data_IF_799821001093
#
_entry.id   IF_799821001093
#
_cell.length_a   1.000
_cell.length_b   1.000
_cell.length_c   1.000
_cell.angle_alpha   90.00
_cell.angle_beta   90.00
_cell.angle_gamma   90.00
#
_symmetry.space_group_name_H-M   'P 1'
#
loop_
_entity.id
_entity.type
_entity.pdbx_description
1 polymer ?
#
# COMPACT_ATOMS: atom_id res chain seq x y z
N UNK A 1 7.81 -10.57 17.68
CA UNK A 1 6.44 -10.42 16.66
C UNK A 1 5.68 -9.00 16.99
N UNK A 2 5.56 -8.43 15.45
CA UNK A 2 5.02 -7.13 15.64
C UNK A 2 3.22 -7.40 15.40
N UNK A 3 2.03 -7.09 15.69
CA UNK A 3 1.20 -7.48 15.68
C UNK A 3 0.51 -5.90 15.16
N UNK A 4 -0.45 -6.77 13.74
CA UNK A 4 -1.09 -5.95 12.72
C UNK A 4 -2.72 -6.16 12.47
N UNK A 5 -3.47 -5.47 12.97
CA UNK A 5 -4.44 -5.09 12.66
C UNK A 5 -4.79 -4.52 11.25
N UNK A 6 -4.83 -5.14 10.41
CA UNK A 6 -5.21 -5.10 8.59
C UNK A 6 -6.39 -5.35 8.21
N UNK A 7 -6.62 -4.54 7.37
CA UNK A 7 -8.19 -4.47 6.77
C UNK A 7 -9.13 -5.06 7.62
N UNK A 8 -9.15 -4.05 8.83
CA UNK A 8 -10.61 -4.21 10.32
C UNK A 8 -11.88 -3.35 9.29
N UNK A 9 -13.14 -3.70 8.92
CA UNK A 9 -13.95 -2.89 8.41
C UNK A 9 -14.42 -1.61 9.18
N UNK A 10 -14.20 -0.29 9.23
CA UNK A 10 -14.27 0.37 9.86
C UNK A 10 -16.00 1.14 10.60
N UNK A 11 -16.86 0.16 9.22
CA UNK A 11 -17.94 0.45 9.72
C UNK A 11 -18.53 -1.00 10.45
N UNK A 12 -17.88 -1.81 11.67
CA UNK A 12 -17.65 -2.32 12.75
C UNK A 12 -17.28 -1.44 14.00
N UNK A 13 -16.68 -0.37 13.78
CA UNK A 13 -15.83 0.25 14.51
C UNK A 13 -16.76 1.42 15.39
N UNK A 14 -18.20 1.99 15.06
CA UNK A 14 -18.72 3.14 15.05
C UNK A 14 -18.42 4.68 15.78
N UNK A 15 -17.52 4.31 16.39
CA UNK A 15 -17.07 5.84 17.18
C UNK A 15 -15.79 5.95 16.66
N UNK A 16 -15.18 5.16 16.04
CA UNK A 16 -13.37 5.54 15.05
C UNK A 16 -14.36 6.03 13.69
N UNK A 17 -15.63 5.39 13.22
CA UNK A 17 -16.27 5.80 11.61
C UNK A 17 -16.62 7.21 11.92
N UNK A 18 -16.93 7.47 12.99
CA UNK A 18 -17.57 9.05 13.31
C UNK A 18 -16.42 10.12 13.45
N UNK A 19 -15.43 9.70 13.58
CA UNK A 19 -13.64 10.71 13.37
C UNK A 19 -13.18 10.72 12.46
N UNK A 20 -13.69 9.90 11.59
CA UNK A 20 -13.13 9.48 10.37
C UNK A 20 -13.86 10.22 9.00
N UNK A 21 -14.88 10.91 8.88
CA UNK A 21 -15.55 10.80 7.51
C UNK A 21 -15.08 10.98 6.42
N UNK A 22 -15.90 10.20 5.45
CA UNK A 22 -16.16 9.97 4.28
C UNK A 22 -15.17 11.30 3.20
N UNK A 23 -14.58 11.03 2.80
CA UNK A 23 -13.85 12.21 2.03
C UNK A 23 -14.64 13.03 0.92
N UNK A 24 -15.09 14.41 1.12
CA UNK A 24 -15.90 14.48 -0.16
C UNK A 24 -16.07 14.02 -1.70
N UNK A 25 -14.35 13.94 -2.00
CA UNK A 25 -14.32 13.61 -3.40
C UNK A 25 -14.92 12.15 -3.32
N UNK A 26 -15.09 11.16 -2.53
CA UNK A 26 -15.63 10.07 -2.90
C UNK A 26 -17.20 9.79 -2.93
N UNK A 27 -17.71 10.80 -2.27
CA UNK A 27 -19.10 11.22 -3.10
C UNK A 27 -19.99 11.10 -3.94
N UNK A 28 -18.57 11.01 -5.08
CA UNK A 28 -18.79 11.05 -6.81
C UNK A 28 -18.97 9.31 -6.85
N UNK A 29 -18.06 8.79 -6.43
CA UNK A 29 -18.29 7.56 -6.60
C UNK A 29 -19.67 6.27 -6.26
N UNK A 30 -20.21 5.91 -7.62
CA UNK A 30 -21.66 5.25 -7.49
C UNK A 30 -21.87 4.22 -6.52
N UNK A 31 -20.32 3.32 -5.78
CA UNK A 31 -19.76 2.42 -5.20
C UNK A 31 -19.36 2.31 -4.33
N UNK A 32 -19.53 2.43 -2.91
CA UNK A 32 -18.66 2.34 -1.30
C UNK A 32 -18.21 1.03 -1.18
N UNK A 33 -16.91 0.38 -1.80
CA UNK A 33 -16.41 -0.88 -1.57
C UNK A 33 -15.71 -0.93 -0.26
N UNK A 34 -15.77 0.02 0.54
CA UNK A 34 -15.70 -0.25 2.46
C UNK A 34 -14.58 0.23 2.38
N UNK A 35 -14.75 0.57 3.53
CA UNK A 35 -13.44 1.52 4.31
C UNK A 35 -12.99 1.03 5.33
N UNK A 36 -11.18 0.19 4.97
CA UNK A 36 -10.76 -0.14 6.33
C UNK A 36 -9.66 0.32 7.46
N UNK A 37 -9.54 0.29 8.63
CA UNK A 37 -9.08 0.78 9.64
C UNK A 37 -7.48 -0.26 9.76
N UNK A 38 -6.24 0.38 9.40
CA UNK A 38 -4.81 -0.80 9.61
C UNK A 38 -3.74 -0.32 10.88
N UNK A 39 -4.10 -0.43 12.13
CA UNK A 39 -3.54 -0.34 12.79
C UNK A 39 -1.75 -1.25 12.97
N UNK A 40 -0.63 -0.69 13.35
CA UNK A 40 0.54 -1.97 13.39
C UNK A 40 1.54 -0.83 13.72
N UNK A 41 2.38 -1.37 14.63
CA UNK A 41 3.88 -1.06 15.02
C UNK A 41 4.89 -0.94 13.90
N UNK A 42 6.00 -0.47 14.22
CA UNK A 42 7.03 -0.04 13.37
C UNK A 42 7.61 -1.73 13.46
N UNK A 43 7.54 -1.51 11.86
CA UNK A 43 7.93 -2.75 11.13
C UNK A 43 7.05 -3.58 10.37
N UNK A 44 5.59 -3.15 10.82
CA UNK A 44 4.46 -4.05 9.93
C UNK A 44 4.87 -3.95 8.76
N UNK A 45 4.46 -4.49 7.60
CA UNK A 45 4.88 -5.04 6.26
C UNK A 45 3.75 -5.29 5.26
N UNK A 46 2.99 -4.89 4.74
CA UNK A 46 2.02 -4.84 3.64
C UNK A 46 2.90 -5.60 2.41
N UNK A 47 2.76 -6.59 1.77
CA UNK A 47 3.02 -7.25 0.85
C UNK A 47 2.89 -6.62 -0.46
N UNK A 48 3.47 -6.47 -1.31
CA UNK A 48 3.23 -5.75 -2.61
C UNK A 48 2.27 -6.48 -3.25
N UNK A 49 1.67 -5.92 -3.42
CA UNK A 49 -0.25 -6.38 -4.09
C UNK A 49 -0.97 -5.51 -5.11
N UNK A 50 -1.67 -5.81 -5.92
CA UNK A 50 -2.65 -4.86 -6.66
C UNK A 50 -4.18 -5.36 -6.66
N UNK A 51 -4.73 -3.82 -6.08
CA UNK A 51 -6.29 -4.04 -5.71
C UNK A 51 -7.35 -3.94 -7.18
N UNK A 52 -8.40 -4.78 -7.43
CA UNK A 52 -9.22 -4.39 -8.13
C UNK A 52 -9.88 -3.07 -8.60
N UNK A 53 -9.91 -2.41 -7.57
CA UNK A 53 -10.63 -0.45 -7.43
C UNK A 53 -9.44 -0.08 -7.18
N UNK A 54 -9.77 1.57 -7.03
CA UNK A 54 -9.36 2.84 -6.85
C UNK A 54 -9.13 3.06 -5.47
N UNK A 55 -8.15 3.25 -4.76
CA UNK A 55 -8.43 3.50 -3.00
C UNK A 55 -7.65 4.93 -2.76
N UNK A 56 -8.20 5.73 -1.79
CA UNK A 56 -7.41 6.64 -1.20
C UNK A 56 -7.24 6.20 0.17
N UNK A 57 -5.75 5.95 0.53
CA UNK A 57 -4.83 6.09 1.88
C UNK A 57 -4.76 7.33 2.33
N UNK A 58 -5.25 7.28 3.90
CA UNK A 58 -5.35 8.61 4.42
C UNK A 58 -4.68 8.27 5.51
N UNK A 59 -2.96 8.53 5.81
CA UNK A 59 -2.25 8.15 7.19
C UNK A 59 -2.88 9.00 8.19
N UNK A 60 -3.32 8.53 9.14
CA UNK A 60 -3.77 9.26 10.71
C UNK A 60 -2.74 9.35 11.59
N UNK A 61 -1.79 8.57 12.18
CA UNK A 61 -0.78 8.64 13.11
C UNK A 61 0.09 7.50 12.36
N UNK A 62 1.43 8.20 13.14
CA UNK A 62 2.86 7.79 12.71
C UNK A 62 3.03 7.82 11.02
N UNK A 63 3.77 7.09 10.46
CA UNK A 63 4.62 7.18 8.68
C UNK A 63 4.50 5.41 8.47
N UNK A 64 4.00 5.72 7.30
CA UNK A 64 4.31 4.81 6.37
C UNK A 64 5.07 5.29 5.05
N UNK A 65 5.50 4.07 4.46
CA UNK A 65 6.50 4.14 3.42
C UNK A 65 5.50 3.03 2.39
N UNK A 66 5.29 3.95 1.43
CA UNK A 66 4.67 3.45 0.10
C UNK A 66 5.57 3.40 -0.90
N UNK A 67 5.85 1.81 -1.36
CA UNK A 67 6.19 2.12 -3.03
C UNK A 67 5.47 1.51 -4.10
N UNK A 68 5.37 2.51 -4.84
CA UNK A 68 4.38 2.34 -5.41
C UNK A 68 4.51 1.95 -7.59
N UNK A 69 4.16 1.25 -7.72
CA UNK A 69 4.25 0.65 -8.92
C UNK A 69 3.11 0.49 -10.28
N UNK A 70 3.13 1.30 -11.76
CA UNK A 70 2.06 1.12 -12.63
C UNK A 70 1.83 -0.35 -13.08
N UNK A 71 0.96 -1.01 -13.70
CA UNK A 71 0.75 -2.30 -14.04
C UNK A 71 1.72 -2.62 -15.40
N UNK A 72 2.29 -1.81 -15.66
CA UNK A 72 3.60 -2.24 -16.87
C UNK A 72 4.86 -2.28 -15.82
N UNK A 73 4.79 -2.78 -14.76
CA UNK A 73 5.52 -3.07 -13.72
C UNK A 73 5.83 -4.71 -13.49
N UNK A 74 4.46 -5.09 -13.67
CA UNK A 74 4.48 -6.39 -13.04
C UNK A 74 5.29 -7.52 -13.48
N UNK A 75 5.77 -7.29 -14.78
CA UNK A 75 6.78 -8.30 -15.02
C UNK A 75 7.95 -8.39 -14.22
N UNK A 76 8.27 -7.44 -13.49
CA UNK A 76 9.90 -7.26 -12.45
C UNK A 76 9.77 -7.30 -11.09
N UNK A 77 8.38 -7.28 -10.40
CA UNK A 77 7.84 -7.63 -9.63
C UNK A 77 7.50 -8.83 -8.85
N UNK A 78 7.75 -9.76 -9.46
CA UNK A 78 7.77 -11.37 -9.18
C UNK A 78 6.14 -11.54 -8.53
N UNK A 79 5.57 -11.51 -8.85
CA UNK A 79 3.98 -11.71 -8.72
C UNK A 79 3.51 -13.56 -8.33
N UNK A 80 2.90 -14.10 -8.33
CA UNK A 80 2.62 -15.25 -8.16
C UNK A 80 1.68 -15.81 -9.47
N UNK A 81 2.75 -16.97 -10.19
CA UNK A 81 2.26 -17.27 -11.34
C UNK A 81 0.87 -17.42 -11.68
N UNK A 82 -0.08 -17.92 -10.25
CA UNK A 82 -1.82 -18.10 -10.68
C UNK A 82 -2.11 -18.32 -9.25
N UNK A 83 -3.54 -19.04 -8.90
CA UNK A 83 -4.43 -19.01 -7.65
C UNK A 83 -4.52 -18.27 -7.01
N UNK A 84 -5.14 -18.02 -5.83
CA UNK A 84 -5.26 -17.45 -5.01
C UNK A 84 -4.88 -15.74 -4.57
N UNK A 85 -3.43 -15.70 -5.12
CA UNK A 85 -2.67 -15.08 -4.79
C UNK A 85 -2.05 -14.52 -5.84
N UNK A 86 -2.48 -14.17 -6.88
CA UNK A 86 -2.18 -14.24 -8.39
C UNK A 86 -2.20 -12.54 -8.55
N UNK A 87 -2.82 -11.39 -7.37
CA UNK A 87 -2.57 -10.32 -6.96
C UNK A 87 -1.56 -9.84 -6.42
N UNK A 88 -0.85 -10.85 -5.72
CA UNK A 88 0.76 -10.86 -4.76
C UNK A 88 1.78 -11.19 -5.13
N UNK A 89 2.86 -10.20 -4.76
CA UNK A 89 4.26 -10.63 -4.73
C UNK A 89 4.73 -11.77 -4.05
N UNK A 90 5.62 -12.32 -4.05
CA UNK A 90 6.29 -12.94 -3.79
C UNK A 90 7.35 -12.66 -3.13
N UNK A 91 8.08 -11.10 -2.84
CA UNK A 91 8.72 -10.19 -2.09
C UNK A 91 7.89 -10.21 -0.74
N UNK A 92 8.37 -10.40 0.16
CA UNK A 92 7.73 -10.74 1.63
C UNK A 92 8.47 -9.82 2.62
N UNK A 93 9.04 -8.62 2.30
CA UNK A 93 9.99 -7.64 2.97
C UNK A 93 9.98 -6.49 2.16
N UNK A 94 10.59 -5.39 2.59
CA UNK A 94 10.54 -3.86 2.34
C UNK A 94 12.35 -4.20 1.52
N UNK A 95 13.08 -4.54 2.39
CA UNK A 95 14.33 -4.86 2.10
C UNK A 95 15.25 -4.71 0.63
N UNK A 96 14.59 -5.96 -0.18
CA UNK A 96 14.80 -6.10 -1.50
C UNK A 96 14.36 -4.25 -2.25
N UNK A 97 13.49 -3.78 -2.13
CA UNK A 97 13.53 -1.74 -2.52
C UNK A 97 14.24 -1.36 -1.82
N UNK A 98 15.04 -1.06 -0.54
CA UNK A 98 15.58 -0.03 -0.04
C UNK A 98 16.92 -0.30 -0.45
N UNK A 99 17.53 -1.85 -0.54
CA UNK A 99 18.94 -2.48 -1.32
C UNK A 99 18.54 -1.66 -2.85
N UNK A 100 17.85 -2.00 -3.79
CA UNK A 100 18.04 -1.56 -5.25
C UNK A 100 18.26 -0.42 -5.14
N UNK A 101 17.53 0.82 -3.99
CA UNK A 101 17.76 2.26 -3.95
C UNK A 101 19.47 2.29 -3.45
N UNK A 102 20.07 1.74 -3.18
CA UNK A 102 21.58 1.60 -2.58
C UNK A 102 22.59 1.87 -3.66
N UNK A 103 23.97 2.93 -3.51
CA UNK A 103 24.81 2.54 -4.27
C UNK A 103 25.87 1.13 -3.89
N UNK A 104 25.79 -0.05 -4.84
CA UNK A 104 26.41 -1.12 -4.97
C UNK A 104 25.53 -2.47 -4.53
N UNK A 105 23.89 -2.49 -5.17
CA UNK A 105 23.18 -3.45 -5.27
C UNK A 105 23.57 -4.76 -5.69
N UNK A 106 23.29 -5.79 -4.66
CA UNK A 106 23.35 -7.09 -5.83
C UNK A 106 23.15 -7.36 -6.78
N UNK A 107 23.55 -8.18 -7.82
CA UNK A 107 23.51 -8.16 -9.05
C UNK A 107 22.05 -9.16 -9.28
N UNK A 108 21.86 -9.32 -7.90
CA UNK A 108 20.02 -10.32 -8.01
C UNK A 108 18.90 -9.39 -8.02
N UNK A 109 19.20 -7.86 -7.94
CA UNK A 109 17.57 -7.09 -7.43
C UNK A 109 17.48 -6.73 -8.84
N UNK A 110 18.04 -6.94 -10.18
CA UNK A 110 17.97 -6.29 -11.47
C UNK A 110 16.48 -6.13 -12.07
N UNK A 111 15.72 -6.83 -11.61
CA UNK A 111 13.88 -6.37 -12.04
C UNK A 111 13.62 -5.42 -11.04
N UNK A 112 14.31 -5.47 -10.04
CA UNK A 112 13.54 -4.46 -8.77
C UNK A 112 13.50 -3.05 -9.29
N UNK A 113 15.52 -2.76 -9.54
CA UNK A 113 15.98 -1.74 -9.96
C UNK A 113 15.05 -1.28 -11.24
N UNK A 114 14.29 -2.17 -12.58
CA UNK A 114 14.19 -1.87 -13.81
C UNK A 114 12.49 -1.27 -13.30
N UNK A 115 12.28 -1.78 -12.22
CA UNK A 115 10.91 -1.26 -11.85
C UNK A 115 10.77 -0.08 -11.12
N UNK A 116 11.88 0.01 -10.35
CA UNK A 116 12.40 1.72 -9.60
C UNK A 116 12.80 2.63 -10.80
N UNK A 117 12.91 2.38 -11.34
CA UNK A 117 13.69 3.10 -12.35
C UNK A 117 12.29 3.72 -13.78
N UNK A 118 11.39 2.93 -13.54
CA UNK A 118 9.90 3.26 -14.24
C UNK A 118 9.81 4.83 -14.35
N UNK A 119 9.62 5.64 -15.33
CA UNK A 119 9.32 7.28 -14.71
C UNK A 119 7.88 7.21 -13.55
N UNK A 120 6.91 6.64 -14.07
CA UNK A 120 5.59 6.66 -12.94
C UNK A 120 5.80 5.79 -11.94
N UNK A 121 6.65 5.23 -11.80
CA UNK A 121 7.30 4.52 -9.98
C UNK A 121 7.21 5.79 -9.13
N UNK A 122 6.61 5.25 -8.20
CA UNK A 122 6.72 6.30 -6.63
C UNK A 122 6.96 5.66 -5.53
N UNK A 123 7.80 6.04 -4.51
CA UNK A 123 8.39 5.71 -3.44
C UNK A 123 8.27 7.14 -2.36
N UNK A 124 7.01 7.11 -2.03
CA UNK A 124 6.73 7.89 -0.66
C UNK A 124 6.71 7.75 0.78
N UNK A 125 7.07 8.29 1.54
CA UNK A 125 6.42 8.40 2.87
C UNK A 125 5.52 9.44 3.33
N UNK A 126 4.60 8.42 3.70
CA UNK A 126 3.69 9.41 4.23
C UNK A 126 3.23 9.41 5.44
N UNK A 127 3.07 11.12 6.34
CA UNK A 127 2.97 11.50 6.94
C UNK A 127 1.04 11.70 7.76
N UNK A 128 1.21 12.03 9.18
CA UNK A 128 -0.56 12.18 9.70
C UNK A 128 -1.02 13.34 8.83
N UNK A 129 -1.98 12.89 7.97
CA UNK A 129 -2.86 13.71 7.28
C UNK A 129 -2.73 14.12 5.94
N UNK A 130 -1.33 13.44 5.18
CA UNK A 130 -1.14 12.58 3.87
C UNK A 130 -2.78 11.53 3.43
N UNK A 131 -2.74 11.96 2.52
CA UNK A 131 -4.05 11.17 1.73
C UNK A 131 -3.06 10.73 0.25
N UNK A 132 -2.99 9.39 -0.24
CA UNK A 132 -2.42 8.65 -1.16
C UNK A 132 -3.47 8.17 -2.39
N UNK A 133 -3.71 8.79 -3.18
CA UNK A 133 -4.25 8.23 -4.28
C UNK A 133 -3.61 7.04 -5.02
N UNK A 134 -3.88 5.76 -5.16
CA UNK A 134 -4.09 4.30 -5.42
C UNK A 134 -4.51 4.02 -6.60
N UNK A 135 -4.13 4.21 -7.98
CA UNK A 135 -4.95 4.06 -9.38
C UNK A 135 -5.66 2.78 -9.11
N UNK A 136 -6.69 2.21 -9.58
CA UNK A 136 -6.93 0.84 -9.79
C UNK A 136 -5.67 -0.01 -10.50
N UNK A 137 -5.59 -1.24 -9.88
CA UNK A 137 -4.30 -2.67 -10.13
C UNK A 137 -3.02 -1.78 -10.22
N UNK A 138 -3.01 -0.73 -9.87
CA UNK A 138 -1.27 -0.25 -9.60
C UNK A 138 -1.11 -1.16 -8.50
N UNK A 139 0.66 -1.77 -8.42
CA UNK A 139 1.42 -2.61 -7.25
C UNK A 139 1.68 -1.82 -6.02
N UNK A 140 1.41 -1.73 -4.95
CA UNK A 140 2.05 -1.41 -3.98
C UNK A 140 2.12 -1.82 -2.75
N UNK A 141 3.25 -1.86 -1.59
CA UNK A 141 3.71 -2.12 -0.57
C UNK A 141 3.35 -1.35 0.54
N UNK A 142 3.81 -1.65 1.57
CA UNK A 142 3.48 -0.17 2.74
C UNK A 142 3.93 -1.00 3.96
N UNK A 143 5.28 -0.12 4.41
CA UNK A 143 5.90 -0.73 5.60
C UNK A 143 5.90 0.89 6.82
N UNK A 144 5.28 0.11 8.21
CA UNK A 144 5.51 0.98 8.94
C UNK A 144 6.46 1.40 9.38
N UNK A 145 6.84 2.63 9.65
CA UNK A 145 8.33 3.45 10.24
C UNK A 145 7.95 3.52 11.24
N UNK A 146 6.95 3.86 11.99
CA UNK A 146 6.49 4.45 12.86
C UNK A 146 5.36 2.86 13.70
N UNK A 147 5.02 2.91 14.97
CA UNK A 147 3.01 3.00 15.41
C UNK A 147 2.52 3.92 14.48
N UNK A 148 1.48 2.93 13.98
CA UNK A 148 0.62 3.73 12.62
C UNK A 148 -0.59 3.38 12.78
N UNK A 149 -1.92 4.33 12.44
CA UNK A 149 -2.93 3.93 12.05
C UNK A 149 -3.37 4.51 10.79
N UNK A 150 -4.21 3.97 9.75
CA UNK A 150 -4.44 4.34 8.57
C UNK A 150 -6.10 4.00 8.18
N UNK A 151 -6.88 4.87 7.11
CA UNK A 151 -8.19 4.07 6.82
C UNK A 151 -7.69 4.83 5.37
N UNK A 152 -7.96 3.26 4.54
CA UNK A 152 -8.21 3.52 3.42
C UNK A 152 -9.34 3.42 2.89
N UNK A 153 -10.14 3.72 1.83
CA UNK A 153 -11.36 3.94 1.22
C UNK A 153 -11.23 3.46 -0.48
N UNK A 154 -12.09 2.47 -0.97
CA UNK A 154 -11.66 1.69 -2.00
C UNK A 154 -13.19 2.14 -3.21
N UNK A 155 -12.96 2.76 -4.34
CA UNK A 155 -14.18 3.03 -5.03
C UNK A 155 -14.21 2.55 -6.59
N UNK A 156 -14.88 2.98 -7.44
CA UNK A 156 -14.60 2.44 -8.79
C UNK A 156 -14.66 3.76 -9.64
#
# INVERSE_FOLDING_TARGET
MVGYVAQQPLSELPELEADVPMLPHLKLATQDWGRMLWVGGAGTFTPLHRDPHHNLFSQLVGRKRVHLFPPACAAHLHLHAGGPLQNTSRIGSEEPFLQAQSDGAETELWDIEQALSHPDAKHVVLEPADVLFIPKKWLHCVAGLDDSASVNAWFH
#
